data_IF_579026500567
#
_entry.id   IF_579026500567
#
_cell.length_a   1.000
_cell.length_b   1.000
_cell.length_c   1.000
_cell.angle_alpha   90.00
_cell.angle_beta   90.00
_cell.angle_gamma   90.00
#
_symmetry.space_group_name_H-M   'P 1'
#
loop_
_entity.id
_entity.type
_entity.pdbx_description
1 polymer ?
#
# COMPACT_ATOMS: atom_id res chain seq x y z
N UNK A 1 -14.59 -15.06 36.77
CA UNK A 1 -14.91 -13.84 36.63
C UNK A 1 -13.70 -14.00 35.32
N UNK A 2 -14.04 -14.50 33.85
CA UNK A 2 -12.82 -14.18 33.05
C UNK A 2 -12.74 -12.95 32.13
N UNK A 3 -11.96 -12.75 32.03
CA UNK A 3 -11.58 -11.41 31.19
C UNK A 3 -12.07 -12.38 29.85
N UNK A 4 -13.26 -11.97 29.44
CA UNK A 4 -13.20 -12.32 27.55
C UNK A 4 -12.37 -10.79 27.19
N UNK A 5 -10.92 -11.43 26.55
CA UNK A 5 -10.41 -10.63 25.91
C UNK A 5 -11.10 -9.73 24.88
N UNK A 6 -11.52 -8.83 25.01
CA UNK A 6 -12.15 -8.08 23.77
C UNK A 6 -11.57 -8.02 22.35
N UNK A 7 -12.16 -8.40 21.66
CA UNK A 7 -11.58 -8.74 19.92
C UNK A 7 -10.66 -7.68 19.58
N UNK A 8 -9.92 -7.85 19.30
CA UNK A 8 -8.80 -6.27 18.76
C UNK A 8 -9.16 -5.48 18.00
N UNK A 9 -10.01 -5.51 17.13
CA UNK A 9 -10.86 -4.83 16.29
C UNK A 9 -11.66 -3.75 17.24
N UNK A 10 -12.22 -3.72 18.40
CA UNK A 10 -12.74 -3.05 19.37
C UNK A 10 -11.70 -1.99 20.16
N UNK A 11 -10.20 -2.55 19.89
CA UNK A 11 -9.27 -1.04 20.37
C UNK A 11 -9.08 -0.13 19.46
N UNK A 12 -9.60 -0.34 18.20
CA UNK A 12 -9.18 0.78 17.51
C UNK A 12 -10.23 1.50 17.70
N UNK A 13 -10.22 3.44 18.05
CA UNK A 13 -11.19 4.32 18.02
C UNK A 13 -10.16 5.40 16.48
N UNK A 14 -11.78 4.91 15.75
CA UNK A 14 -11.79 6.07 14.70
C UNK A 14 -10.93 7.63 15.03
N UNK A 15 -11.36 8.23 16.22
CA UNK A 15 -10.49 9.42 16.74
C UNK A 15 -9.25 9.36 17.15
N UNK A 16 -9.13 8.34 17.85
CA UNK A 16 -7.65 8.02 18.31
C UNK A 16 -6.59 7.52 17.11
N UNK A 17 -7.66 7.39 15.99
CA UNK A 17 -6.53 6.49 14.54
C UNK A 17 -6.32 8.48 13.89
N UNK A 18 -7.37 9.41 14.09
CA UNK A 18 -7.02 10.83 13.46
C UNK A 18 -6.19 11.24 14.80
N UNK A 19 -5.80 11.21 15.69
CA UNK A 19 -4.90 12.61 16.55
C UNK A 19 -3.88 11.67 16.49
N UNK A 20 -3.46 9.65 16.29
CA UNK A 20 -2.47 9.68 15.54
C UNK A 20 -1.87 10.09 14.52
N UNK A 21 -2.20 10.41 13.43
CA UNK A 21 -1.64 10.84 12.29
C UNK A 21 -1.74 12.11 12.68
N UNK A 22 -2.28 13.37 13.51
CA UNK A 22 -2.02 14.54 14.03
C UNK A 22 -0.43 14.64 14.20
N UNK A 23 -0.19 13.82 15.09
CA UNK A 23 1.21 13.24 16.04
C UNK A 23 2.59 12.89 15.30
N UNK A 24 1.96 12.35 13.89
CA UNK A 24 2.92 11.28 13.09
C UNK A 24 3.71 12.21 11.76
N UNK A 25 3.26 13.71 11.53
CA UNK A 25 3.19 13.79 10.31
C UNK A 25 5.03 14.16 9.70
N UNK A 26 5.35 13.89 8.29
CA UNK A 26 6.62 14.00 7.85
C UNK A 26 6.38 14.44 6.70
N UNK A 27 7.44 15.06 6.07
CA UNK A 27 7.36 15.84 4.95
C UNK A 27 8.20 14.84 3.44
N UNK A 28 7.51 14.30 2.64
CA UNK A 28 8.01 13.55 1.20
C UNK A 28 8.79 14.35 0.68
N UNK A 29 9.12 15.60 0.78
CA UNK A 29 10.11 16.57 -0.02
C UNK A 29 11.07 17.30 1.21
N UNK A 30 11.04 16.79 2.08
CA UNK A 30 12.21 17.13 2.91
C UNK A 30 13.34 16.07 3.36
N UNK A 31 12.72 15.08 2.72
CA UNK A 31 14.01 13.61 2.73
C UNK A 31 15.11 13.85 1.69
N UNK A 32 16.48 13.50 2.09
CA UNK A 32 17.47 13.76 1.83
C UNK A 32 17.90 12.48 0.70
N UNK A 33 18.13 12.49 -0.25
CA UNK A 33 18.70 11.43 -1.33
C UNK A 33 19.93 11.29 -1.95
N UNK A 34 20.62 12.60 -1.39
CA UNK A 34 21.98 12.56 -1.76
C UNK A 34 22.71 11.32 -1.40
N UNK A 35 22.91 10.87 -0.59
CA UNK A 35 23.59 9.18 0.18
C UNK A 35 22.89 8.30 -1.05
N UNK A 36 21.84 8.28 -1.03
CA UNK A 36 21.09 7.06 -1.77
C UNK A 36 21.19 7.18 -3.42
N UNK A 37 21.31 8.46 -3.70
CA UNK A 37 21.90 8.29 -5.07
C UNK A 37 23.31 7.82 -5.53
N UNK A 38 24.34 7.87 -4.33
CA UNK A 38 25.82 7.26 -4.61
C UNK A 38 25.25 5.57 -3.98
N UNK A 39 24.74 5.54 -3.34
CA UNK A 39 24.61 3.77 -2.68
C UNK A 39 23.91 3.40 -3.88
N UNK A 40 22.83 3.85 -4.97
CA UNK A 40 22.60 3.11 -5.73
C UNK A 40 23.57 3.12 -6.57
N UNK A 41 24.22 3.87 -7.28
CA UNK A 41 25.35 3.90 -7.95
C UNK A 41 26.74 2.83 -8.28
N UNK A 42 26.82 2.89 -6.78
CA UNK A 42 27.97 2.69 -6.18
C UNK A 42 28.16 0.51 -5.35
N UNK A 43 26.58 0.80 -4.69
CA UNK A 43 26.51 -0.59 -4.07
C UNK A 43 25.58 -1.23 -4.65
N UNK A 44 24.94 -1.06 -5.91
CA UNK A 44 23.54 -1.99 -6.64
C UNK A 44 24.41 -2.21 -7.70
N UNK A 45 24.60 -3.66 -7.99
CA UNK A 45 24.84 -4.57 -9.12
C UNK A 45 23.50 -4.40 -10.07
N UNK A 46 23.60 -4.11 -11.34
CA UNK A 46 22.55 -3.99 -12.92
C UNK A 46 21.65 -4.18 -12.26
N UNK A 47 21.92 -5.88 -12.17
CA UNK A 47 20.92 -6.92 -11.84
C UNK A 47 19.82 -6.41 -10.70
N UNK A 48 20.40 -6.31 -9.42
CA UNK A 48 19.86 -5.79 -8.15
C UNK A 48 19.39 -4.72 -8.60
N UNK A 49 20.04 -3.43 -9.09
CA UNK A 49 18.76 -2.02 -9.28
C UNK A 49 17.90 -2.35 -10.35
N UNK A 50 17.24 -3.50 -11.72
CA UNK A 50 16.57 -4.11 -11.95
C UNK A 50 15.44 -5.03 -10.97
N UNK A 51 15.71 -5.58 -10.41
CA UNK A 51 14.97 -6.12 -9.48
C UNK A 51 14.21 -4.95 -8.22
N UNK A 52 15.18 -3.96 -7.87
CA UNK A 52 14.71 -3.17 -6.84
C UNK A 52 13.70 -2.24 -8.17
N UNK A 53 13.72 -1.92 -8.95
CA UNK A 53 13.31 -1.15 -9.97
C UNK A 53 11.57 -1.93 -9.94
N UNK A 54 11.34 -2.91 -9.90
CA UNK A 54 10.49 -4.31 -9.99
C UNK A 54 9.74 -3.82 -8.71
N UNK A 55 9.85 -3.87 -7.83
CA UNK A 55 9.57 -4.04 -6.42
C UNK A 55 9.01 -2.20 -5.97
N UNK A 56 10.25 -1.51 -6.39
CA UNK A 56 9.32 0.29 -6.45
C UNK A 56 8.29 0.33 -7.47
N UNK A 57 8.29 0.14 -8.52
CA UNK A 57 7.53 0.26 -9.08
C UNK A 57 6.16 0.28 -9.01
N UNK A 58 5.86 -1.19 -8.33
CA UNK A 58 4.51 -2.12 -7.97
C UNK A 58 4.44 -0.99 -6.76
N UNK A 59 5.33 -0.54 -5.74
CA UNK A 59 4.61 0.25 -4.36
C UNK A 59 4.13 1.83 -5.17
N UNK A 60 5.17 2.67 -6.46
CA UNK A 60 4.82 3.66 -6.48
C UNK A 60 3.27 4.15 -7.37
N UNK A 61 3.11 2.83 -8.28
CA UNK A 61 2.04 2.78 -9.36
C UNK A 61 0.89 2.32 -8.02
N UNK A 62 1.26 1.83 -6.98
CA UNK A 62 0.15 1.51 -5.73
C UNK A 62 -0.29 2.61 -5.10
N UNK A 63 0.83 3.28 -4.63
CA UNK A 63 0.25 4.51 -3.71
C UNK A 63 -0.31 6.06 -4.69
N UNK A 64 -0.09 5.85 -6.28
CA UNK A 64 -1.21 7.01 -6.73
C UNK A 64 -2.46 6.24 -6.88
N UNK A 65 -2.69 4.67 -7.31
CA UNK A 65 -4.17 4.33 -7.30
C UNK A 65 -4.62 4.66 -6.42
N UNK A 66 -3.91 4.47 -5.33
CA UNK A 66 -4.53 4.37 -3.99
C UNK A 66 -5.29 5.65 -3.91
N UNK A 67 -4.52 6.48 -3.44
CA UNK A 67 -4.72 7.74 -3.55
C UNK A 67 -5.89 8.63 -4.51
N UNK A 68 -6.04 7.94 -6.05
CA UNK A 68 -6.92 8.51 -6.71
C UNK A 68 -7.92 7.71 -6.46
N UNK A 69 -8.22 6.95 -5.97
CA UNK A 69 -9.24 5.81 -5.86
C UNK A 69 -10.43 6.22 -3.83
N UNK A 70 -9.47 6.67 -3.76
CA UNK A 70 -10.04 6.92 -2.19
C UNK A 70 -10.81 7.83 -1.70
N UNK A 71 -11.43 8.98 -2.64
CA UNK A 71 -12.64 9.85 -2.46
C UNK A 71 -13.90 8.89 -2.68
N UNK A 72 -14.14 7.83 -3.03
CA UNK A 72 -15.57 7.67 -3.15
C UNK A 72 -15.50 6.95 -1.57
N UNK A 73 -14.37 6.34 -0.88
CA UNK A 73 -14.56 5.50 0.08
C UNK A 73 -15.25 6.70 1.57
N UNK A 74 -14.44 8.07 1.23
CA UNK A 74 -14.81 9.27 2.10
C UNK A 74 -16.62 9.50 1.82
N UNK A 75 -16.64 9.56 0.59
CA UNK A 75 -18.02 9.34 0.34
C UNK A 75 -19.59 8.63 1.19
N UNK A 76 -18.79 7.15 1.09
CA UNK A 76 -19.56 6.16 1.11
C UNK A 76 -19.39 5.60 3.13
N UNK A 77 -18.67 6.05 3.70
CA UNK A 77 -18.43 6.42 5.16
C UNK A 77 -19.53 6.45 5.57
N UNK A 78 -20.37 5.45 6.49
CA UNK A 78 -21.02 5.90 7.38
C UNK A 78 -21.38 7.31 8.84
N UNK A 79 -20.39 7.08 9.18
CA UNK A 79 -19.38 8.00 10.35
C UNK A 79 -19.03 9.37 10.01
N UNK A 80 -18.96 10.24 10.41
CA UNK A 80 -18.39 11.20 10.44
C UNK A 80 -16.73 10.89 10.62
N UNK A 81 -16.50 10.21 11.79
CA UNK A 81 -15.37 10.47 12.46
C UNK A 81 -14.28 9.73 11.43
N UNK A 82 -14.98 8.19 10.28
CA UNK A 82 -14.58 7.15 9.99
C UNK A 82 -13.96 8.42 8.45
N UNK A 83 -14.64 9.34 7.99
CA UNK A 83 -14.72 10.42 6.82
C UNK A 83 -13.65 11.40 7.00
N UNK A 84 -13.46 12.20 8.43
CA UNK A 84 -12.38 12.79 9.06
C UNK A 84 -10.72 11.89 8.75
N UNK A 85 -10.64 10.43 9.68
CA UNK A 85 -9.86 9.99 9.25
C UNK A 85 -9.86 9.48 7.81
N UNK A 86 -10.43 8.89 6.63
CA UNK A 86 -10.53 8.90 5.44
C UNK A 86 -9.54 10.16 4.59
N UNK A 87 -9.92 11.26 4.75
CA UNK A 87 -9.56 11.92 4.26
C UNK A 87 -8.01 12.34 4.75
N UNK A 88 -7.49 12.17 6.37
CA UNK A 88 -5.53 12.03 6.83
C UNK A 88 -5.23 10.67 5.69
N UNK A 89 -5.94 9.92 5.63
CA UNK A 89 -5.53 8.35 4.80
C UNK A 89 -5.59 9.26 3.11
N UNK A 90 -6.24 9.78 2.78
CA UNK A 90 -5.63 11.01 1.31
C UNK A 90 -4.47 11.36 0.92
N UNK A 91 -4.57 12.05 2.29
CA UNK A 91 -3.29 13.07 2.19
C UNK A 91 -1.43 11.93 2.22
N UNK A 92 -1.90 11.35 2.98
CA UNK A 92 -0.66 9.89 3.32
C UNK A 92 -0.38 9.16 1.82
N UNK A 93 -1.28 8.93 1.34
CA UNK A 93 -1.29 8.40 -0.20
C UNK A 93 -1.00 9.32 -1.20
N UNK A 94 -1.07 10.17 -1.20
CA UNK A 94 -0.49 10.94 -2.07
C UNK A 94 0.59 11.84 -1.90
N UNK A 95 1.64 11.89 -0.45
CA UNK A 95 2.25 11.85 0.07
C UNK A 95 3.25 10.82 -0.01
N UNK A 96 3.24 9.55 0.05
CA UNK A 96 3.51 8.13 -0.12
C UNK A 96 3.90 8.49 -2.07
N UNK A 97 2.85 8.63 -2.75
CA UNK A 97 3.33 8.55 -4.48
C UNK A 97 4.22 9.71 -4.70
N UNK A 98 4.00 11.07 -4.34
CA UNK A 98 5.12 11.85 -4.00
C UNK A 98 6.44 11.65 -3.50
N UNK A 99 6.46 10.64 -2.18
CA UNK A 99 8.00 10.44 -1.86
C UNK A 99 8.52 8.70 -2.92
N UNK A 100 8.00 8.24 -3.65
CA UNK A 100 8.65 7.38 -4.62
C UNK A 100 8.52 8.04 -6.19
N UNK A 101 7.90 8.82 -6.19
CA UNK A 101 8.28 9.76 -7.88
C UNK A 101 9.40 10.30 -7.74
N UNK A 102 9.58 10.91 -6.62
CA UNK A 102 11.01 11.59 -6.20
C UNK A 102 12.07 10.91 -6.29
N UNK A 103 12.03 9.79 -5.59
CA UNK A 103 13.08 8.23 -5.34
C UNK A 103 13.37 8.27 -7.04
N UNK A 104 12.39 7.50 -7.72
CA UNK A 104 12.42 7.04 -8.99
C UNK A 104 13.14 7.92 -9.62
N UNK A 105 12.94 9.82 -9.61
CA UNK A 105 13.34 10.71 -10.53
C UNK A 105 14.84 11.15 -10.26
N UNK A 106 15.19 11.01 -8.96
CA UNK A 106 16.03 11.62 -8.16
C UNK A 106 17.42 11.00 -7.99
N UNK A 107 17.38 9.39 -7.45
CA UNK A 107 17.93 8.25 -7.28
C UNK A 107 18.46 7.83 -8.18
N UNK A 108 16.86 6.77 -9.00
CA UNK A 108 16.97 6.05 -9.92
C UNK A 108 17.06 6.44 -11.78
N UNK A 109 16.84 7.66 -11.46
CA UNK A 109 16.98 8.25 -12.36
C UNK A 109 15.69 8.47 -14.09
N UNK A 110 14.44 7.65 -13.25
CA UNK A 110 13.46 7.28 -14.51
C UNK A 110 12.08 8.62 -14.20
N UNK A 111 11.88 9.33 -14.96
CA UNK A 111 11.13 10.02 -15.06
C UNK A 111 11.43 11.56 -15.12
N UNK A 112 10.28 12.37 -15.16
CA UNK A 112 11.06 13.75 -14.70
C UNK A 112 10.72 14.51 -13.85
N UNK A 113 10.30 15.97 -13.68
CA UNK A 113 9.66 16.52 -12.39
C UNK A 113 8.15 16.70 -12.08
N UNK A 114 7.58 16.14 -13.02
CA UNK A 114 6.06 15.72 -12.82
C UNK A 114 6.01 13.81 -12.78
N UNK A 115 4.79 13.49 -12.14
CA UNK A 115 4.73 12.27 -11.64
C UNK A 115 4.06 11.45 -12.55
N UNK A 116 3.34 11.84 -13.60
CA UNK A 116 3.19 10.66 -14.56
C UNK A 116 4.25 10.30 -15.32
N UNK A 117 5.32 10.76 -15.94
CA UNK A 117 6.32 10.51 -16.59
C UNK A 117 7.59 9.88 -15.89
N UNK A 118 7.49 9.70 -14.48
CA UNK A 118 7.87 8.79 -13.91
C UNK A 118 6.56 7.07 -13.83
N UNK A 119 5.83 7.33 -13.52
CA UNK A 119 4.66 6.37 -13.99
C UNK A 119 4.51 6.09 -15.38
N UNK A 120 4.68 6.90 -16.06
CA UNK A 120 5.21 6.06 -17.70
C UNK A 120 6.48 4.98 -17.78
N UNK A 121 7.18 5.92 -17.06
CA UNK A 121 8.64 4.96 -17.49
C UNK A 121 8.51 3.58 -17.10
N UNK A 122 7.99 3.40 -15.75
CA UNK A 122 8.19 2.53 -14.86
C UNK A 122 6.62 1.39 -15.03
N UNK A 123 6.10 2.07 -15.81
CA UNK A 123 4.15 0.85 -16.06
C UNK A 123 4.85 -0.21 -16.88
N UNK A 124 5.81 -0.66 -17.47
CA UNK A 124 6.53 -1.86 -17.96
C UNK A 124 7.00 -2.68 -16.85
N UNK A 125 7.31 -2.68 -15.91
CA UNK A 125 7.47 -3.46 -14.78
C UNK A 125 6.41 -4.02 -14.01
N UNK A 126 5.41 -3.55 -14.17
CA UNK A 126 4.09 -4.34 -13.35
C UNK A 126 3.85 -5.69 -13.58
N UNK A 127 4.12 -6.50 -12.82
CA UNK A 127 3.37 -7.44 -12.91
C UNK A 127 1.71 -7.92 -13.22
N UNK A 128 1.52 -8.64 -14.17
CA UNK A 128 -0.13 -9.27 -14.58
C UNK A 128 -1.05 -8.95 -13.69
N UNK A 129 -0.44 -9.48 -12.09
CA UNK A 129 -1.41 -9.78 -10.97
C UNK A 129 -1.73 -8.17 -10.56
N UNK A 130 -0.47 -7.40 -10.12
CA UNK A 130 -0.73 -6.09 -10.00
C UNK A 130 -1.60 -5.00 -10.91
N UNK A 131 -1.24 -5.37 -11.87
CA UNK A 131 -1.98 -4.92 -13.15
C UNK A 131 -4.05 -5.34 -12.96
N UNK A 132 -3.74 -6.51 -12.79
CA UNK A 132 -5.19 -7.07 -12.52
C UNK A 132 -6.05 -6.78 -11.30
N UNK A 133 -5.24 -6.65 -10.27
CA UNK A 133 -5.90 -6.05 -8.68
C UNK A 133 -5.80 -4.32 -8.93
N UNK A 134 -5.02 -3.66 -9.17
CA UNK A 134 -5.38 -2.54 -9.58
C UNK A 134 -6.37 -1.71 -10.55
N UNK A 135 -6.45 -2.80 -11.53
CA UNK A 135 -7.51 -2.25 -12.83
C UNK A 135 -8.90 -2.47 -11.75
N UNK A 136 -9.23 -3.45 -11.07
CA UNK A 136 -10.06 -4.04 -9.92
C UNK A 136 -10.37 -2.67 -8.84
N UNK A 137 -9.48 -2.49 -8.61
CA UNK A 137 -9.71 -1.07 -7.28
C UNK A 137 -10.54 -0.24 -8.02
N UNK A 138 -9.74 0.39 -9.41
CA UNK A 138 -10.35 1.33 -10.20
C UNK A 138 -12.25 1.41 -10.68
N UNK A 139 -11.98 0.09 -10.93
CA UNK A 139 -13.57 -0.35 -11.25
C UNK A 139 -14.41 -0.57 -9.56
N UNK A 140 -14.12 -0.75 -8.36
CA UNK A 140 -14.66 -0.65 -7.15
C UNK A 140 -14.99 0.89 -7.29
N UNK A 141 -13.88 1.89 -7.04
CA UNK A 141 -14.48 3.36 -6.67
C UNK A 141 -15.52 3.44 -7.59
N UNK A 142 -15.48 3.60 -9.27
CA UNK A 142 -16.59 3.58 -9.32
C UNK A 142 -17.53 3.46 -8.88
N UNK A 143 -17.91 1.34 -8.94
CA UNK A 143 -19.11 1.33 -8.34
C UNK A 143 -19.91 1.65 -6.65
N UNK A 144 -18.63 2.03 -6.18
CA UNK A 144 -18.89 2.64 -4.84
C UNK A 144 -19.24 4.06 -4.73
N UNK A 145 -19.12 4.66 -6.25
CA UNK A 145 -19.92 6.66 -6.46
C UNK A 145 -21.09 6.00 -6.45
N UNK A 146 -21.71 4.92 -7.39
CA UNK A 146 -23.05 4.75 -7.53
C UNK A 146 -23.78 4.07 -6.77
N UNK A 147 -22.78 3.17 -5.64
CA UNK A 147 -23.94 2.48 -4.55
C UNK A 147 -22.73 2.61 -3.69
N UNK A 148 -23.31 2.92 -2.31
CA UNK A 148 -22.87 3.03 -0.91
C UNK A 148 -23.50 2.26 0.07
N UNK A 149 -24.27 1.33 -0.45
CA UNK A 149 -24.99 0.33 0.26
C UNK A 149 -23.70 0.01 1.45
N UNK A 150 -24.12 -0.76 2.36
CA UNK A 150 -23.21 -1.24 3.61
C UNK A 150 -22.32 -2.66 2.93
N UNK A 151 -22.91 -3.67 2.44
CA UNK A 151 -22.53 -4.57 1.75
C UNK A 151 -20.89 -4.16 0.62
N UNK A 152 -21.34 -3.27 -0.49
CA UNK A 152 -20.81 -2.44 -1.28
C UNK A 152 -19.30 -2.16 -0.67
N UNK A 153 -19.93 -1.26 0.32
CA UNK A 153 -18.47 -0.92 1.44
C UNK A 153 -17.87 -1.77 1.85
N UNK A 154 -17.97 -2.97 2.76
CA UNK A 154 -17.82 -3.76 2.94
C UNK A 154 -16.67 -4.68 2.15
N UNK A 155 -17.23 -4.79 1.11
CA UNK A 155 -16.49 -4.95 -0.30
C UNK A 155 -15.13 -4.42 -0.51
N UNK A 156 -15.61 -2.74 -0.76
CA UNK A 156 -14.71 -2.09 -1.28
C UNK A 156 -13.45 -1.77 -0.47
N UNK A 157 -13.92 -2.02 1.24
CA UNK A 157 -12.69 -1.84 2.25
C UNK A 157 -11.94 -2.73 2.39
N UNK A 158 -12.32 -4.56 1.86
CA UNK A 158 -11.43 -5.52 1.57
C UNK A 158 -10.90 -5.54 0.61
N UNK A 159 -11.44 -5.15 -0.19
CA UNK A 159 -10.05 -4.51 -1.56
C UNK A 159 -8.75 -3.76 -1.09
N UNK A 160 -9.60 -3.19 -0.57
CA UNK A 160 -8.27 -1.51 -0.24
C UNK A 160 -7.24 -2.11 0.85
N UNK A 161 -8.34 -2.29 2.11
CA UNK A 161 -7.18 -2.00 3.09
C UNK A 161 -6.43 -3.32 3.87
N UNK A 162 -7.49 -4.46 3.46
CA UNK A 162 -7.36 -6.35 3.76
C UNK A 162 -6.17 -6.48 2.87
N UNK A 163 -6.64 -6.60 1.24
CA UNK A 163 -5.96 -7.02 0.08
C UNK A 163 -4.94 -6.04 -0.50
N UNK A 164 -5.44 -4.75 -0.78
CA UNK A 164 -3.91 -3.99 -1.14
C UNK A 164 -2.93 -3.61 0.19
N UNK A 165 -3.57 -2.67 0.93
CA UNK A 165 -2.47 -2.84 2.16
C UNK A 165 -2.08 -3.63 2.88
N UNK A 166 -3.18 -4.59 3.63
CA UNK A 166 -2.80 -5.72 4.88
C UNK A 166 -2.15 -7.05 3.85
N UNK A 167 -2.46 -7.55 2.77
CA UNK A 167 -1.91 -8.53 2.20
C UNK A 167 -0.96 -8.41 0.90
N UNK A 168 -1.04 -7.01 0.29
CA UNK A 168 0.28 -6.83 -0.49
C UNK A 168 1.30 -5.54 -0.28
N UNK A 169 0.96 -4.75 0.18
CA UNK A 169 2.04 -3.38 0.74
C UNK A 169 2.89 -4.12 1.73
N UNK A 170 2.17 -4.46 2.74
CA UNK A 170 2.57 -4.62 4.32
C UNK A 170 3.63 -5.99 3.90
N UNK A 171 3.88 -6.99 3.42
CA UNK A 171 4.69 -8.13 3.16
C UNK A 171 5.90 -7.22 2.14
N UNK A 172 5.52 -6.58 1.08
CA UNK A 172 6.06 -5.64 -0.16
C UNK A 172 7.50 -4.72 0.82
N UNK A 173 7.00 -4.23 2.00
CA UNK A 173 7.04 -3.31 2.83
C UNK A 173 7.91 -3.91 3.54
N UNK A 174 7.97 -5.16 4.35
CA UNK A 174 8.60 -5.76 5.15
C UNK A 174 9.68 -6.27 4.24
N UNK A 175 9.69 -7.14 2.82
CA UNK A 175 10.89 -7.13 2.51
C UNK A 175 12.19 -6.22 2.04
N UNK A 176 11.12 -4.66 1.45
CA UNK A 176 12.16 -4.01 1.58
C UNK A 176 13.26 -3.20 2.63
N UNK A 177 12.08 -3.05 3.46
CA UNK A 177 12.93 -2.29 4.34
C UNK A 177 13.81 -3.13 5.24
N UNK A 178 13.67 -4.93 5.23
CA UNK A 178 14.55 -5.44 5.61
C UNK A 178 16.21 -5.46 5.40
N UNK A 179 16.09 -5.60 3.62
CA UNK A 179 17.32 -5.75 2.71
C UNK A 179 18.31 -4.44 3.04
N UNK A 180 17.30 -3.51 2.79
CA UNK A 180 17.73 -1.78 3.13
C UNK A 180 18.31 -1.74 4.51
N UNK A 181 17.70 -1.96 5.83
CA UNK A 181 18.47 -2.03 7.03
C UNK A 181 19.55 -3.55 6.97
N UNK A 182 19.48 -4.44 6.11
CA UNK A 182 20.13 -5.01 6.85
C UNK A 182 21.51 -4.63 5.96
N UNK A 183 21.86 -4.03 4.69
CA UNK A 183 22.51 -3.59 4.07
C UNK A 183 23.38 -2.06 4.58
N UNK A 184 22.21 -1.36 5.41
CA UNK A 184 22.85 0.11 5.92
C UNK A 184 22.70 0.93 4.33
N UNK A 185 22.14 0.89 3.60
CA UNK A 185 22.14 1.54 2.46
C UNK A 185 20.92 2.30 2.26
N UNK A 186 20.64 3.30 1.50
CA UNK A 186 19.59 4.07 1.02
C UNK A 186 18.97 4.78 2.39
N UNK A 187 19.89 5.68 2.94
CA UNK A 187 19.05 5.82 3.87
C UNK A 187 18.18 6.86 4.04
N UNK A 188 17.98 7.90 3.03
CA UNK A 188 16.64 8.68 2.95
C UNK A 188 15.65 7.94 2.31
N UNK A 189 15.68 7.19 1.63
CA UNK A 189 14.95 5.97 1.44
C UNK A 189 14.11 5.14 2.35
N UNK A 190 14.97 4.22 3.31
CA UNK A 190 14.88 4.17 4.31
C UNK A 190 14.09 4.67 5.21
N UNK A 191 14.42 5.62 5.18
CA UNK A 191 13.43 6.65 6.46
C UNK A 191 12.10 7.17 5.82
N UNK A 192 11.61 7.20 4.61
CA UNK A 192 10.55 7.10 3.95
C UNK A 192 9.61 5.74 4.04
N UNK A 193 10.40 4.82 3.69
CA UNK A 193 9.81 3.79 4.10
C UNK A 193 9.05 3.24 5.63
N UNK A 194 9.78 3.78 6.34
CA UNK A 194 9.52 3.65 7.69
C UNK A 194 8.35 4.37 7.83
N UNK A 195 8.54 5.90 7.58
CA UNK A 195 7.03 6.71 7.70
C UNK A 195 5.84 5.99 7.24
N UNK A 196 6.22 5.61 5.82
CA UNK A 196 4.95 4.89 4.71
C UNK A 196 4.41 3.55 5.69
N UNK A 197 5.24 2.84 5.90
CA UNK A 197 5.20 1.75 7.26
C UNK A 197 4.33 2.11 8.51
N UNK A 198 4.75 3.45 8.91
CA UNK A 198 3.78 3.96 9.79
C UNK A 198 2.15 4.18 9.81
N UNK A 199 2.28 4.56 8.60
CA UNK A 199 0.91 5.21 8.03
C UNK A 199 -0.02 4.13 7.77
N UNK A 200 0.81 3.51 6.76
CA UNK A 200 -0.05 1.55 6.73
C UNK A 200 -0.51 1.31 7.88
N UNK A 201 0.00 1.35 9.06
CA UNK A 201 -0.62 0.77 10.38
C UNK A 201 -1.83 1.02 11.16
N UNK A 202 -2.20 2.73 10.23
CA UNK A 202 -3.30 3.14 11.06
C UNK A 202 -4.16 3.05 9.66
N UNK A 203 -3.85 2.85 8.52
CA UNK A 203 -4.68 2.47 7.48
C UNK A 203 -5.45 1.14 7.63
N UNK A 204 -4.69 -0.18 7.76
CA UNK A 204 -4.99 -1.56 7.98
C UNK A 204 -6.18 -1.36 9.28
N UNK A 205 -5.78 -0.67 10.53
CA UNK A 205 -6.31 -0.33 11.52
C UNK A 205 -8.04 -0.04 11.40
N UNK A 206 -7.77 1.02 10.63
CA UNK A 206 -8.93 1.79 9.83
C UNK A 206 -9.90 0.37 9.43
N UNK A 207 -9.14 -0.36 8.55
CA UNK A 207 -9.97 -1.17 7.80
C UNK A 207 -11.21 -2.14 8.40
N UNK A 208 -10.10 -2.66 9.18
CA UNK A 208 -10.06 -3.71 10.22
C UNK A 208 -11.39 -3.48 11.58
N UNK A 209 -11.35 -2.03 11.70
CA UNK A 209 -12.68 -1.62 12.74
C UNK A 209 -13.85 -1.58 11.47
N UNK A 210 -13.39 -0.93 10.21
CA UNK A 210 -14.78 -0.39 9.77
C UNK A 210 -15.61 -2.34 9.32
N UNK A 211 -14.93 -3.09 8.77
CA UNK A 211 -15.63 -4.17 8.74
C UNK A 211 -15.94 -4.66 10.03
N UNK A 212 -15.68 -4.59 10.95
CA UNK A 212 -15.99 -5.23 12.49
C UNK A 212 -17.43 -4.29 12.17
N UNK A 213 -17.52 -3.34 12.20
CA UNK A 213 -18.56 -2.47 12.57
C UNK A 213 -19.49 -2.95 11.38
N UNK A 214 -19.19 -2.94 10.38
CA UNK A 214 -20.36 -2.95 9.03
C UNK A 214 -20.78 -4.67 9.20
N UNK A 215 -20.15 -5.51 8.97
CA UNK A 215 -20.30 -6.91 9.62
C UNK A 215 -21.59 -6.99 10.63
N UNK A 216 -21.66 -6.32 11.39
CA UNK A 216 -21.89 -6.09 12.66
C UNK A 216 -23.71 -5.45 12.32
N UNK A 217 -23.67 -4.15 11.52
CA UNK A 217 -24.45 -3.55 11.36
C UNK A 217 -25.90 -3.70 10.12
N UNK A 218 -24.75 -5.08 9.33
CA UNK A 218 -25.99 -5.62 7.95
C UNK A 218 -25.62 -7.01 7.52
N UNK A 219 -25.70 -8.13 7.65
CA UNK A 219 -25.98 -9.69 7.65
C UNK A 219 -24.84 -9.53 5.72
N UNK A 220 -25.20 -8.83 5.10
CA UNK A 220 -25.54 -9.36 3.57
C UNK A 220 -23.90 -8.62 3.31
N UNK A 221 -22.82 -8.06 4.40
CA UNK A 221 -21.50 -7.96 4.43
C UNK A 221 -20.66 -8.78 4.22
N UNK A 222 -20.94 -9.91 5.09
CA UNK A 222 -20.15 -11.14 4.96
C UNK A 222 -20.20 -11.70 3.56
N UNK A 223 -21.04 -11.79 3.08
CA UNK A 223 -20.63 -12.47 1.49
C UNK A 223 -20.50 -11.78 0.66
N UNK A 224 -20.89 -10.26 0.68
CA UNK A 224 -20.18 -9.56 -0.06
C UNK A 224 -18.75 -9.76 -0.25
N UNK A 225 -18.17 -9.80 1.19
CA UNK A 225 -16.63 -9.78 1.15
C UNK A 225 -15.99 -10.99 0.93
N UNK A 226 -16.51 -12.44 0.87
CA UNK A 226 -16.44 -13.49 0.44
C UNK A 226 -16.20 -13.15 -0.85
N UNK A 227 -17.14 -12.79 -1.40
CA UNK A 227 -17.46 -13.00 -3.03
C UNK A 227 -16.62 -11.99 -3.92
N UNK A 228 -16.27 -11.21 -3.31
CA UNK A 228 -15.12 -10.16 -3.27
C UNK A 228 -13.37 -11.05 -3.29
N UNK A 229 -13.49 -11.73 -2.23
CA UNK A 229 -12.14 -12.38 -2.26
C UNK A 229 -11.83 -13.27 -3.04
N UNK A 230 -12.82 -14.74 -3.24
CA UNK A 230 -12.92 -15.01 -4.27
C UNK A 230 -12.53 -14.60 -5.59
N UNK A 231 -12.56 -13.96 -6.18
CA UNK A 231 -12.68 -12.85 -7.26
C UNK A 231 -11.24 -12.50 -7.12
N UNK A 232 -10.44 -11.82 -6.48
CA UNK A 232 -9.59 -10.86 -6.47
C UNK A 232 -7.61 -11.95 -6.03
N UNK A 233 -8.21 -12.72 -5.40
CA UNK A 233 -7.27 -14.12 -4.69
C UNK A 233 -6.52 -14.77 -5.77
N UNK A 234 -6.89 -14.46 -6.99
CA UNK A 234 -6.47 -15.24 -7.58
C UNK A 234 -5.21 -14.57 -8.34
N UNK A 235 -5.65 -13.16 -8.64
CA UNK A 235 -4.86 -11.83 -8.55
C UNK A 235 -3.71 -11.74 -8.02
N UNK A 236 -4.03 -11.59 -6.90
CA UNK A 236 -3.34 -11.29 -5.45
C UNK A 236 -1.88 -11.98 -5.98
N UNK A 237 -1.77 -13.36 -5.73
CA UNK A 237 -0.93 -13.86 -5.86
C UNK A 237 -0.26 -14.13 -7.28
N UNK A 238 -0.56 -13.58 -7.86
CA UNK A 238 0.31 -12.99 -9.41
C UNK A 238 1.11 -11.59 -9.25
N UNK A 239 0.39 -11.14 -8.04
CA UNK A 239 0.91 -9.65 -7.93
C UNK A 239 3.01 -9.88 -7.41
N UNK A 240 3.56 -10.57 -6.62
CA UNK A 240 4.72 -11.04 -6.31
C UNK A 240 5.25 -12.25 -7.40
N UNK A 241 4.74 -12.90 -8.40
CA UNK A 241 4.78 -13.50 -9.40
C UNK A 241 6.62 -12.87 -10.35
N UNK A 242 7.78 -13.12 -10.48
CA UNK A 242 8.71 -12.01 -10.72
C UNK A 242 8.62 -12.15 -12.43
N UNK A 243 9.43 -11.13 -13.01
CA UNK A 243 9.34 -11.60 -14.54
C UNK A 243 10.20 -12.55 -15.03
N UNK A 244 9.54 -13.38 -15.83
CA UNK A 244 9.98 -14.89 -16.27
C UNK A 244 10.01 -15.88 -14.98
N UNK A 245 9.45 -15.89 -14.07
CA UNK A 245 9.85 -16.57 -13.12
C UNK A 245 11.06 -16.61 -12.13
N UNK A 246 11.86 -15.95 -12.75
CA UNK A 246 13.25 -15.42 -12.28
C UNK A 246 13.33 -15.53 -10.81
N UNK A 247 13.56 -16.21 -9.81
CA UNK A 247 13.35 -15.81 -8.35
C UNK A 247 14.56 -14.96 -7.95
N UNK A 248 15.47 -14.52 -8.92
CA UNK A 248 17.03 -13.72 -8.49
C UNK A 248 16.02 -12.48 -8.36
N UNK A 249 15.33 -11.70 -8.75
CA UNK A 249 14.52 -10.77 -8.28
C UNK A 249 14.50 -10.59 -6.73
N UNK A 250 14.22 -11.52 -6.05
CA UNK A 250 13.92 -12.00 -4.67
C UNK A 250 15.21 -12.37 -4.24
N UNK A 251 15.77 -13.53 -4.68
CA UNK A 251 17.08 -14.01 -3.90
C UNK A 251 18.53 -13.00 -4.27
N UNK A 252 18.69 -11.90 -4.94
CA UNK A 252 19.77 -11.33 -4.69
C UNK A 252 19.96 -10.17 -3.70
N UNK A 253 18.24 -10.14 -2.84
CA UNK A 253 17.99 -9.73 -1.86
C UNK A 253 18.36 -10.43 -0.51
N UNK A 254 18.91 -11.68 -0.36
CA UNK A 254 18.74 -13.02 0.75
C UNK A 254 17.36 -13.11 0.71
N UNK A 255 16.44 -13.25 0.30
CA UNK A 255 14.92 -13.58 0.65
C UNK A 255 14.54 -14.67 -0.59
N UNK A 256 13.76 -15.61 -0.33
CA UNK A 256 12.93 -16.61 -0.79
C UNK A 256 11.61 -15.90 -1.26
N UNK A 257 10.95 -16.48 -2.14
CA UNK A 257 9.55 -15.58 -2.83
C UNK A 257 8.68 -16.12 -1.39
N UNK A 258 8.58 -17.40 -0.92
CA UNK A 258 7.82 -18.06 0.09
C UNK A 258 8.31 -17.30 1.09
N UNK A 259 10.08 -16.14 2.01
CA UNK A 259 9.67 -15.32 2.91
C UNK A 259 9.13 -14.25 2.97
N UNK A 260 9.10 -13.90 0.89
CA UNK A 260 8.21 -12.49 0.81
C UNK A 260 6.64 -12.49 1.31
N UNK A 261 5.95 -13.49 1.26
CA UNK A 261 4.43 -14.02 2.17
C UNK A 261 4.65 -14.33 3.62
N UNK A 262 5.75 -14.24 4.51
CA UNK A 262 5.43 -14.82 6.10
C UNK A 262 5.83 -13.35 6.27
#
# INVERSE_FOLDING_TARGET
MTITELPMATKIDYRDLYERWENANWSATGLDFTQDKTDWDEQFTDFERKAAIWNYSMFFHGEDSVAENLSPYIDAAPREEQKYFLTTQQVDEARHAVFFARFMREVVGLGSEDVASGLAATRPDLSWGFRKVFARLDQMADELRRDRSRPKLAAAITLYHLVVEATLAQPGQHFIEGYIKDRGVLPGFAEGMTNVSLDEQRHIGFGVRCLYDLNREDPDCAPAVADLLREVIPYAVGVFVPPGWDERYVTTFGKTIEEVFE
#
